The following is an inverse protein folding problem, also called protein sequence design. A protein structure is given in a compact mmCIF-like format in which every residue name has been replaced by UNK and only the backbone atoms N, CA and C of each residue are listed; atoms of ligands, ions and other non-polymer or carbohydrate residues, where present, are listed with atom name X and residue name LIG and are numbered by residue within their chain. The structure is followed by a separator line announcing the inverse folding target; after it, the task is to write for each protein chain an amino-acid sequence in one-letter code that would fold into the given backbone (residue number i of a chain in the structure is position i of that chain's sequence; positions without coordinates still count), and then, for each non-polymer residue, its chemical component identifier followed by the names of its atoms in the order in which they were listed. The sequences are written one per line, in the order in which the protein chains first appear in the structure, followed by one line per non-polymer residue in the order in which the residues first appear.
data_IF_444056483597
#
_entry.id   IF_444056483597
#
_cell.length_a   1.000
_cell.length_b   1.000
_cell.length_c   1.000
_cell.angle_alpha   90.00
_cell.angle_beta   90.00
_cell.angle_gamma   90.00
#
_symmetry.space_group_name_H-M   'P 1'
#
loop_
_entity.id
_entity.type
_entity.pdbx_description
1 polymer ?
#
# COMPACT_ATOMS: atom_id res chain seq x y z
N UNK A 1 -22.67 -22.97 42.51
CA UNK A 1 -22.66 -21.77 41.61
C UNK A 1 -23.71 -21.47 41.02
N UNK A 2 -24.62 -20.54 41.24
CA UNK A 2 -25.84 -20.38 41.20
C UNK A 2 -26.60 -19.91 39.24
N UNK A 3 -27.31 -20.52 38.91
CA UNK A 3 -27.69 -20.29 37.69
C UNK A 3 -27.42 -19.18 36.93
N UNK A 4 -28.22 -17.94 37.81
CA UNK A 4 -28.21 -16.80 37.35
C UNK A 4 -26.75 -16.12 37.17
N UNK A 5 -25.80 -16.43 38.30
CA UNK A 5 -24.47 -16.11 38.18
C UNK A 5 -23.87 -16.66 36.80
N UNK A 6 -24.07 -18.05 36.18
CA UNK A 6 -23.44 -18.63 34.97
C UNK A 6 -23.93 -17.55 33.96
N UNK A 7 -25.50 -17.39 33.92
CA UNK A 7 -25.97 -16.48 32.44
C UNK A 7 -25.02 -15.05 32.44
N UNK A 8 -25.31 -14.13 33.91
CA UNK A 8 -24.58 -13.19 33.68
C UNK A 8 -23.08 -12.93 33.46
N UNK A 9 -22.39 -13.70 33.69
CA UNK A 9 -20.88 -13.74 33.52
C UNK A 9 -21.01 -14.22 31.95
N UNK A 10 -22.38 -15.06 31.34
CA UNK A 10 -21.96 -15.36 29.91
C UNK A 10 -22.29 -13.85 28.91
N UNK A 11 -23.55 -13.03 29.46
CA UNK A 11 -23.92 -12.13 28.81
C UNK A 11 -23.04 -11.18 28.87
N UNK A 12 -22.09 -11.05 29.44
CA UNK A 12 -21.05 -10.05 30.57
C UNK A 12 -19.65 -9.96 29.18
N UNK A 13 -19.38 -11.55 28.64
CA UNK A 13 -18.45 -12.07 27.72
C UNK A 13 -19.19 -11.72 26.39
N UNK A 14 -20.39 -12.02 26.23
CA UNK A 14 -20.65 -11.35 24.95
C UNK A 14 -21.01 -10.15 24.53
N UNK A 15 -21.33 -9.60 25.29
CA UNK A 15 -21.20 -8.19 25.29
C UNK A 15 -19.66 -7.46 24.99
N UNK A 16 -18.75 -7.95 26.24
CA UNK A 16 -17.41 -7.36 26.16
C UNK A 16 -16.85 -7.69 24.66
N UNK A 17 -17.14 -8.93 24.11
CA UNK A 17 -16.89 -9.51 22.78
C UNK A 17 -17.23 -8.61 21.69
N UNK A 18 -18.79 -8.16 21.83
CA UNK A 18 -19.54 -7.17 21.21
C UNK A 18 -18.83 -5.55 21.10
N UNK A 19 -18.66 -5.38 21.82
CA UNK A 19 -18.00 -4.07 22.05
C UNK A 19 -16.08 -3.89 21.80
N UNK A 20 -15.97 -4.71 22.16
CA UNK A 20 -14.29 -5.28 21.45
C UNK A 20 -14.28 -5.55 20.28
N UNK A 21 -15.38 -6.13 19.58
CA UNK A 21 -15.12 -5.90 17.67
C UNK A 21 -15.62 -4.80 17.34
N UNK A 22 -16.38 -4.45 17.88
CA UNK A 22 -16.87 -2.71 17.07
C UNK A 22 -15.24 -1.95 17.45
N UNK A 23 -14.64 -2.01 18.30
CA UNK A 23 -13.93 -1.38 18.42
C UNK A 23 -12.42 -1.26 17.93
N UNK A 24 -12.62 -2.99 17.13
CA UNK A 24 -11.05 -3.35 16.79
C UNK A 24 -11.71 -3.82 15.54
N UNK A 25 -13.25 -3.05 14.78
CA UNK A 25 -13.80 -3.39 13.66
C UNK A 25 -13.79 -4.79 13.04
N UNK A 26 -13.48 -5.52 13.49
CA UNK A 26 -13.69 -7.19 13.37
C UNK A 26 -12.34 -7.51 12.54
N UNK A 27 -11.25 -7.10 12.81
CA UNK A 27 -10.10 -7.47 12.78
C UNK A 27 -9.52 -8.97 13.74
N UNK A 28 -10.18 -9.61 14.29
CA UNK A 28 -10.29 -10.55 15.56
C UNK A 28 -10.54 -11.76 14.10
N UNK A 29 -11.09 -11.81 13.32
CA UNK A 29 -11.66 -13.18 12.67
C UNK A 29 -10.38 -13.59 11.14
N UNK A 30 -10.32 -12.09 10.68
CA UNK A 30 -9.52 -12.43 9.45
C UNK A 30 -8.38 -11.34 9.70
N UNK A 31 -7.03 -11.43 9.38
CA UNK A 31 -5.79 -10.49 9.28
C UNK A 31 -6.57 -9.68 7.94
N UNK A 32 -6.23 -7.95 7.94
CA UNK A 32 -6.29 -7.59 6.51
C UNK A 32 -5.16 -8.60 5.72
N UNK A 33 -5.87 -8.64 4.46
CA UNK A 33 -5.13 -8.86 3.57
C UNK A 33 -3.19 -8.57 3.10
N UNK A 34 -2.71 -9.19 2.31
CA UNK A 34 -1.26 -8.61 2.46
C UNK A 34 -1.30 -7.32 1.65
N UNK A 35 -1.90 -7.63 0.35
CA UNK A 35 -2.32 -6.69 -0.71
C UNK A 35 -4.16 -6.49 -0.76
N UNK A 36 -4.45 -5.83 -0.74
CA UNK A 36 -5.84 -5.38 -1.18
C UNK A 36 -6.83 -5.64 -2.73
N UNK A 37 -7.23 -6.39 -2.97
CA UNK A 37 -7.61 -6.61 -4.60
C UNK A 37 -7.26 -5.50 -4.99
N UNK A 38 -8.64 -4.83 -4.38
CA UNK A 38 -8.77 -3.78 -5.08
C UNK A 38 -7.77 -2.73 -5.51
N UNK A 39 -6.69 -2.48 -4.93
CA UNK A 39 -5.54 -2.01 -5.11
C UNK A 39 -4.61 -2.31 -6.40
N UNK A 40 -4.55 -3.80 -6.39
CA UNK A 40 -4.26 -4.48 -7.60
C UNK A 40 -4.17 -3.79 -8.79
N UNK A 41 -6.21 -4.04 -8.84
CA UNK A 41 -7.27 -3.62 -9.98
C UNK A 41 -7.42 -2.54 -10.54
N UNK A 42 -7.11 -1.64 -9.39
CA UNK A 42 -6.79 0.35 -9.35
C UNK A 42 -5.29 0.43 -10.28
N UNK A 43 -4.48 0.05 -9.89
CA UNK A 43 -3.11 0.00 -10.46
C UNK A 43 -3.01 -0.68 -11.66
N UNK A 44 -3.17 -1.38 -11.64
CA UNK A 44 -3.33 -2.08 -13.29
C UNK A 44 -4.48 -1.43 -14.43
N UNK A 45 -5.51 -1.40 -13.90
CA UNK A 45 -6.42 0.06 -14.83
C UNK A 45 -5.48 1.43 -14.88
N UNK A 46 -5.28 1.99 -14.06
CA UNK A 46 -4.27 3.17 -14.04
C UNK A 46 -3.10 2.98 -15.15
N UNK A 47 -1.99 1.94 -15.12
CA UNK A 47 -1.39 1.43 -15.50
C UNK A 47 -1.17 1.16 -17.11
N UNK A 48 -2.60 0.62 -17.44
CA UNK A 48 -3.72 -0.09 -18.43
C UNK A 48 -3.65 1.34 -19.43
N UNK A 49 -4.25 2.11 -18.63
CA UNK A 49 -4.73 3.79 -19.18
C UNK A 49 -3.22 4.14 -19.59
N UNK A 50 -2.61 4.18 -18.92
CA UNK A 50 -1.35 5.28 -19.25
C UNK A 50 -0.19 4.57 -20.51
N UNK A 51 -0.44 3.25 -20.66
CA UNK A 51 0.38 2.66 -21.73
C UNK A 51 -0.82 2.60 -22.72
N UNK A 52 -1.84 2.83 -23.01
CA UNK A 52 -2.67 2.41 -24.19
C UNK A 52 -2.82 3.40 -24.75
N UNK A 53 -1.99 4.96 -24.17
CA UNK A 53 -2.34 6.05 -25.20
C UNK A 53 -0.41 5.93 -25.52
N UNK A 54 0.47 5.12 -25.13
CA UNK A 54 1.34 4.88 -25.88
C UNK A 54 1.32 3.56 -27.11
N UNK A 55 1.48 4.54 -28.33
CA UNK A 55 1.18 3.60 -29.20
C UNK A 55 2.18 2.18 -29.06
N UNK A 56 2.30 1.20 -29.96
CA UNK A 56 3.06 -0.04 -30.03
C UNK A 56 3.32 -0.85 -28.72
N UNK A 57 2.63 -0.73 -27.57
CA UNK A 57 3.57 -0.98 -26.48
C UNK A 57 2.67 -2.76 -26.56
N UNK A 58 3.20 -3.40 -26.76
CA UNK A 58 2.82 -5.20 -26.50
C UNK A 58 3.49 -5.50 -25.48
N UNK A 59 3.03 -5.35 -24.03
CA UNK A 59 3.30 -6.31 -23.14
C UNK A 59 1.99 -6.97 -22.33
N UNK A 60 2.13 -7.92 -21.89
CA UNK A 60 0.89 -8.99 -21.78
C UNK A 60 0.07 -8.48 -19.97
N UNK A 61 -1.11 -8.53 -20.23
CA UNK A 61 -1.95 -7.67 -18.93
C UNK A 61 -1.31 -8.75 -17.49
N UNK A 62 -0.74 -10.07 -17.84
CA UNK A 62 -0.25 -10.64 -17.09
C UNK A 62 1.22 -10.20 -16.51
N UNK A 63 2.14 -9.40 -16.86
CA UNK A 63 3.25 -9.50 -17.07
C UNK A 63 3.14 -8.08 -16.43
N UNK A 64 1.89 -7.02 -16.59
CA UNK A 64 1.63 -5.46 -15.94
C UNK A 64 1.31 -6.04 -14.74
N UNK A 65 0.38 -6.89 -14.09
CA UNK A 65 -0.43 -7.15 -13.11
C UNK A 65 1.22 -8.38 -12.05
N UNK A 66 1.78 -9.00 -12.88
CA UNK A 66 3.11 -9.57 -11.96
C UNK A 66 3.72 -8.40 -11.42
N UNK A 67 4.32 -7.41 -12.29
CA UNK A 67 5.37 -5.87 -11.81
C UNK A 67 4.50 -5.29 -10.98
N UNK A 68 2.97 -4.77 -10.59
CA UNK A 68 2.23 -4.40 -9.97
C UNK A 68 2.02 -5.18 -8.67
N UNK A 69 1.47 -6.77 -8.03
CA UNK A 69 2.27 -7.34 -7.32
C UNK A 69 3.55 -7.20 -6.52
N UNK A 70 4.32 -7.16 -7.29
CA UNK A 70 5.87 -7.10 -6.84
C UNK A 70 6.03 -5.83 -6.32
N UNK A 71 5.91 -4.92 -7.44
CA UNK A 71 6.11 -2.97 -6.42
C UNK A 71 5.55 -2.93 -4.89
N UNK A 72 4.01 -3.48 -5.11
CA UNK A 72 3.60 -3.08 -3.89
C UNK A 72 4.02 -4.37 -2.64
N UNK A 73 4.45 -5.11 -3.03
CA UNK A 73 4.98 -6.38 -2.09
C UNK A 73 6.57 -5.55 -1.57
N UNK A 74 7.26 -5.26 -2.79
CA UNK A 74 8.42 -4.20 -2.07
C UNK A 74 8.05 -3.22 -1.33
N UNK A 75 7.19 -2.33 -1.95
CA UNK A 75 6.54 -1.39 -0.72
C UNK A 75 6.37 -1.29 0.94
N UNK A 76 5.38 -2.69 0.54
CA UNK A 76 4.94 -3.06 1.98
C UNK A 76 5.91 -3.29 2.63
N UNK A 77 7.19 -4.36 2.58
CA UNK A 77 8.13 -4.99 3.28
C UNK A 77 9.50 -3.69 3.45
N UNK A 78 9.24 -2.34 2.81
CA UNK A 78 10.71 -1.22 3.25
C UNK A 78 9.48 -0.70 4.22
N UNK A 79 8.41 -0.39 3.98
CA UNK A 79 7.20 0.52 4.76
C UNK A 79 7.23 -0.52 6.82
N UNK A 80 7.08 -1.68 6.62
CA UNK A 80 7.02 -2.61 7.35
C UNK A 80 7.83 -2.32 8.42
N UNK A 81 9.76 -2.08 7.65
CA UNK A 81 10.39 -2.27 7.99
C UNK A 81 10.72 -0.78 8.44
N UNK A 82 10.67 0.10 8.25
CA UNK A 82 10.94 1.82 8.68
C UNK A 82 9.70 1.84 9.96
N UNK A 83 8.35 1.42 10.03
CA UNK A 83 8.00 0.85 11.14
C UNK A 83 8.61 0.42 12.40
N UNK A 84 9.34 -0.68 12.08
CA UNK A 84 9.84 -1.90 13.01
C UNK A 84 11.44 -0.97 13.24
N UNK A 85 11.88 -0.07 12.57
CA UNK A 85 12.84 1.18 13.29
C UNK A 85 12.32 2.07 13.69
N UNK A 86 10.39 2.31 14.11
CA UNK A 86 10.06 3.18 14.59
C UNK A 86 10.20 4.40 13.85
N UNK A 87 10.73 4.34 12.58
CA UNK A 87 10.40 5.69 11.82
C UNK A 87 9.15 6.12 11.90
N UNK A 88 8.79 7.69 11.69
CA UNK A 88 7.25 8.41 11.81
C UNK A 88 7.45 9.26 10.79
N UNK A 89 5.88 9.24 10.30
CA UNK A 89 5.48 10.17 9.13
C UNK A 89 5.26 11.58 9.70
N UNK A 90 5.75 12.70 9.06
CA UNK A 90 5.50 13.89 9.67
C UNK A 90 4.38 13.78 8.66
N UNK A 91 2.89 14.63 9.09
CA UNK A 91 1.82 14.26 8.85
C UNK A 91 1.84 15.92 8.18
N UNK A 92 2.75 16.97 8.49
CA UNK A 92 2.62 18.07 7.75
C UNK A 92 3.12 17.94 6.64
N UNK A 93 4.58 17.00 6.04
CA UNK A 93 5.16 16.77 4.91
C UNK A 93 4.27 15.64 4.60
N UNK A 94 3.18 14.98 4.45
CA UNK A 94 1.81 13.85 4.13
C UNK A 94 1.01 15.20 3.04
N UNK A 95 0.92 15.76 3.89
CA UNK A 95 -0.20 17.05 3.38
C UNK A 95 0.39 18.11 2.32
N UNK A 96 1.99 18.09 2.55
CA UNK A 96 2.47 19.30 1.24
C UNK A 96 2.70 18.37 -0.23
N UNK A 97 3.15 16.84 0.45
CA UNK A 97 3.34 16.11 -0.87
C UNK A 97 2.09 15.86 -1.48
N UNK A 98 0.95 15.35 -0.91
CA UNK A 98 -0.07 15.26 -1.46
C UNK A 98 -0.93 16.75 -2.28
N UNK A 99 -0.40 17.67 -1.88
CA UNK A 99 -1.11 18.92 -2.51
C UNK A 99 0.08 19.09 -3.59
N UNK A 100 1.06 18.72 -3.45
CA UNK A 100 1.95 19.35 -4.36
C UNK A 100 1.21 17.98 -5.62
N UNK A 101 1.31 16.79 -5.60
CA UNK A 101 0.68 15.62 -6.49
C UNK A 101 -0.60 16.30 -7.29
N UNK A 102 -1.78 16.33 -6.15
CA UNK A 102 -3.07 17.17 -6.73
C UNK A 102 -2.78 18.22 -7.63
N UNK A 103 -1.83 19.18 -6.70
CA UNK A 103 -1.86 20.80 -8.27
C UNK A 103 -1.32 20.26 -9.86
N UNK A 104 -0.24 19.11 -9.35
CA UNK A 104 0.57 18.39 -10.76
C UNK A 104 -0.72 17.67 -11.55
N UNK A 105 -1.75 17.28 -10.39
CA UNK A 105 -3.04 16.25 -11.29
C UNK A 105 -3.81 17.05 -11.75
N UNK A 106 -3.69 18.49 -11.55
CA UNK A 106 -4.96 19.16 -11.70
C UNK A 106 -4.50 20.19 -13.07
N UNK A 107 -3.31 20.35 -13.19
CA UNK A 107 -2.44 21.06 -14.20
C UNK A 107 -1.78 20.49 -15.20
N UNK A 108 -1.91 19.01 -15.12
CA UNK A 108 -1.99 18.24 -16.35
C UNK A 108 -3.33 17.47 -16.68
N UNK A 109 -4.34 17.70 -15.92
CA UNK A 109 -5.62 16.97 -15.91
C UNK A 109 -5.87 16.64 -17.64
N UNK A 110 -6.16 17.72 -18.47
CA UNK A 110 -6.74 17.82 -19.94
C UNK A 110 -5.34 17.80 -21.26
N UNK A 111 -4.27 16.95 -20.51
CA UNK A 111 -3.26 16.73 -20.89
C UNK A 111 -3.39 15.56 -21.99
N UNK A 112 -2.65 15.19 -23.23
CA UNK A 112 -2.77 13.67 -23.82
C UNK A 112 -2.61 12.51 -22.83
N UNK A 113 -1.75 12.97 -21.73
CA UNK A 113 -1.64 11.52 -20.70
C UNK A 113 -1.66 11.81 -19.28
N UNK A 114 -3.04 13.24 -19.29
CA UNK A 114 -3.50 13.45 -17.91
C UNK A 114 -4.51 12.30 -17.37
N UNK A 115 -4.66 12.81 -16.28
CA UNK A 115 -6.08 11.59 -15.48
C UNK A 115 -7.35 12.00 -15.90
N UNK A 116 -7.33 12.81 -16.54
CA UNK A 116 -8.56 13.50 -16.62
C UNK A 116 -9.76 12.63 -17.00
N UNK A 117 -9.50 11.69 -18.25
CA UNK A 117 -10.36 11.12 -18.59
C UNK A 117 -10.40 9.74 -18.06
N UNK A 118 -9.63 9.12 -17.36
CA UNK A 118 -9.72 7.95 -16.47
C UNK A 118 -10.52 8.69 -15.34
N UNK A 119 -10.25 9.84 -14.72
CA UNK A 119 -11.03 9.64 -13.40
C UNK A 119 -12.73 10.18 -14.17
N UNK A 120 -13.01 10.81 -15.12
CA UNK A 120 -14.39 11.13 -15.68
C UNK A 120 -15.07 9.53 -16.06
N UNK A 121 -13.89 8.78 -16.28
CA UNK A 121 -14.80 7.36 -16.89
C UNK A 121 -15.00 6.23 -15.54
N UNK A 122 -14.79 6.95 -14.09
CA UNK A 122 -14.72 6.56 -12.81
C UNK A 122 -15.76 7.53 -12.29
N UNK A 123 -16.13 8.41 -12.03
CA UNK A 123 -17.06 9.27 -11.96
C UNK A 123 -16.29 9.93 -10.74
N UNK A 124 -15.15 9.76 -10.32
CA UNK A 124 -14.52 10.14 -9.73
C UNK A 124 -13.56 12.08 -9.82
N UNK A 125 -13.53 12.74 -8.63
CA UNK A 125 -12.93 14.17 -8.50
C UNK A 125 -11.26 13.39 -8.33
N UNK A 126 -10.43 14.80 -8.79
CA UNK A 126 -9.23 14.79 -8.38
C UNK A 126 -9.08 14.25 -6.65
N UNK A 127 -9.20 14.85 -6.08
CA UNK A 127 -9.78 15.49 -4.60
C UNK A 127 -9.70 13.41 -4.13
N UNK A 128 -11.34 13.22 -4.17
CA UNK A 128 -11.84 11.66 -4.13
C UNK A 128 -10.66 10.68 -4.15
N UNK A 129 -10.30 10.43 -5.44
CA UNK A 129 -8.59 10.14 -6.28
C UNK A 129 -8.01 9.73 -5.20
N UNK A 130 -7.37 11.06 -4.99
CA UNK A 130 -6.02 10.97 -4.33
C UNK A 130 -6.51 10.91 -2.71
N UNK A 131 -7.22 10.72 -2.21
CA UNK A 131 -7.72 10.72 -0.42
C UNK A 131 -8.00 9.10 -0.48
N UNK A 132 -9.05 8.97 -1.66
CA UNK A 132 -8.74 6.90 -1.29
C UNK A 132 -7.76 6.43 -1.72
N UNK A 133 -7.28 6.86 -2.63
CA UNK A 133 -6.06 5.88 -3.32
C UNK A 133 -4.51 6.28 -3.02
N UNK A 134 -4.31 7.45 -3.48
CA UNK A 134 -3.00 8.18 -3.83
C UNK A 134 -2.30 7.97 -1.97
N UNK A 135 -3.42 8.53 -1.13
CA UNK A 135 -2.49 9.23 0.19
C UNK A 135 -2.20 7.92 1.06
N UNK A 136 -2.29 6.90 1.02
CA UNK A 136 -1.83 5.84 1.55
C UNK A 136 -0.53 5.49 0.77
N UNK A 137 -0.32 5.45 -0.61
CA UNK A 137 0.92 5.11 -1.14
C UNK A 137 1.78 6.10 -0.96
N UNK A 138 1.52 7.62 -0.70
CA UNK A 138 2.56 8.70 -0.69
C UNK A 138 2.79 8.43 1.03
N UNK A 139 1.98 8.03 1.68
CA UNK A 139 2.38 7.68 3.11
C UNK A 139 3.38 6.60 3.41
N UNK A 140 3.19 5.33 2.39
CA UNK A 140 4.35 4.45 2.46
C UNK A 140 5.44 4.98 1.55
N UNK A 141 5.13 5.37 0.56
CA UNK A 141 7.02 6.05 0.10
C UNK A 141 7.56 7.48 0.96
N UNK A 142 6.72 8.09 1.78
CA UNK A 142 7.10 8.77 3.00
C UNK A 142 7.99 7.81 3.48
N UNK A 143 7.85 6.85 4.19
CA UNK A 143 8.57 5.97 5.49
C UNK A 143 9.64 5.12 4.34
N UNK A 144 9.54 4.61 3.57
CA UNK A 144 10.89 4.17 2.39
C UNK A 144 11.71 5.39 2.18
N UNK A 145 11.54 6.37 1.91
CA UNK A 145 12.59 7.61 2.17
C UNK A 145 13.19 7.93 3.20
N UNK A 146 12.54 8.12 3.99
CA UNK A 146 13.06 8.22 5.61
C UNK A 146 14.00 6.96 6.32
N UNK A 147 13.63 5.72 5.48
CA UNK A 147 14.39 4.82 5.90
C UNK A 147 15.58 4.73 4.74
N UNK A 148 15.55 5.17 3.38
CA UNK A 148 16.66 4.78 3.19
C UNK A 148 17.61 6.57 2.78
N UNK A 149 16.97 7.88 3.47
CA UNK A 149 17.72 8.77 4.16
C UNK A 149 18.69 7.96 5.45
N UNK A 150 18.06 7.56 6.20
CA UNK A 150 18.79 6.93 7.66
C UNK A 150 20.16 5.70 6.98
N UNK A 151 19.63 4.95 6.05
CA UNK A 151 20.89 4.41 5.81
C UNK A 151 21.60 4.92 5.20
N UNK A 152 21.27 5.96 4.19
CA UNK A 152 22.34 6.56 3.61
C UNK A 152 23.56 7.26 4.42
N UNK A 153 23.07 7.88 5.81
CA UNK A 153 23.63 8.35 7.01
C UNK A 153 24.38 7.08 7.37
N UNK A 154 23.77 6.21 7.63
CA UNK A 154 24.96 4.82 7.79
C UNK A 154 25.61 4.62 7.23
N UNK A 155 25.76 4.81 5.90
CA UNK A 155 27.03 4.47 4.84
C UNK A 155 27.17 5.59 4.37
N UNK A 156 28.46 6.37 4.80
CA UNK A 156 28.84 7.29 4.44
C UNK A 156 30.31 7.44 3.02
N UNK A 157 30.59 6.14 2.38
CA UNK A 157 31.14 5.77 1.65
C UNK A 157 30.90 5.65 0.34
N UNK A 158 31.73 6.11 -0.67
CA UNK A 158 31.44 5.37 -2.07
C UNK A 158 31.70 4.09 -2.24
N UNK A 159 30.64 3.48 -2.96
CA UNK A 159 30.17 1.86 -2.56
C UNK A 159 28.85 1.80 -1.96
N UNK A 160 28.63 2.69 -0.98
CA UNK A 160 26.89 2.72 -0.76
C UNK A 160 26.00 2.04 -1.04
N UNK A 161 25.97 2.17 -2.69
CA UNK A 161 24.39 2.34 -3.57
C UNK A 161 24.25 0.51 -3.81
N UNK A 162 25.21 -0.02 -3.61
CA UNK A 162 25.55 -1.50 -4.03
C UNK A 162 25.13 -2.30 -2.36
N UNK A 163 25.36 -1.64 -1.44
CA UNK A 163 25.69 -2.05 -0.15
C UNK A 163 24.00 -1.67 0.30
N UNK A 164 22.74 -0.50 -0.23
CA UNK A 164 21.92 -0.11 -0.05
C UNK A 164 20.66 -0.90 -1.18
N UNK A 165 21.72 -1.32 -1.75
CA UNK A 165 20.31 -2.46 -2.68
C UNK A 165 20.52 -3.46 -2.40
N UNK A 166 21.69 -4.09 -1.91
CA UNK A 166 21.46 -5.89 -1.37
C UNK A 166 20.70 -5.73 0.18
N UNK A 167 21.04 -4.48 1.11
CA UNK A 167 20.06 -4.26 2.30
C UNK A 167 18.74 -4.12 1.69
N UNK A 168 18.10 -3.30 0.74
CA UNK A 168 16.94 -3.23 0.28
C UNK A 168 16.37 -4.55 -0.06
N UNK A 169 16.84 -5.27 -1.12
CA UNK A 169 16.62 -6.79 -1.42
C UNK A 169 16.47 -7.99 -0.33
N UNK A 170 17.41 -8.04 0.16
CA UNK A 170 17.41 -8.73 1.63
C UNK A 170 16.21 -8.61 2.24
N UNK A 171 15.60 -7.23 2.61
CA UNK A 171 14.26 -7.19 3.27
C UNK A 171 13.27 -7.99 2.14
N UNK A 172 13.65 -7.09 1.09
CA UNK A 172 12.09 -7.71 0.35
C UNK A 172 12.36 -9.13 0.46
N UNK A 173 13.15 -9.71 0.04
CA UNK A 173 13.38 -11.45 0.17
C UNK A 173 12.47 -11.84 1.41
N UNK A 174 13.40 -11.80 2.59
CA UNK A 174 12.95 -11.59 3.83
C UNK A 174 11.39 -11.48 4.43
N UNK A 175 10.40 -10.94 4.05
CA UNK A 175 9.44 -10.37 3.70
C UNK A 175 8.67 -11.67 3.00
N UNK A 176 9.40 -11.90 1.67
CA UNK A 176 8.49 -12.22 0.57
C UNK A 176 8.73 -13.92 1.03
N UNK A 177 9.65 -14.56 1.92
CA UNK A 177 9.70 -15.95 2.69
C UNK A 177 8.77 -15.82 3.70
N UNK A 178 8.84 -15.27 4.45
CA UNK A 178 7.82 -14.72 5.57
C UNK A 178 5.84 -14.71 5.51
N UNK A 179 5.93 -14.35 4.03
CA UNK A 179 4.60 -14.11 3.49
C UNK A 179 4.22 -14.91 2.09
N UNK A 180 5.34 -16.37 2.00
CA UNK A 180 5.15 -16.75 0.90
C UNK A 180 3.65 -17.42 0.54
N UNK A 181 2.72 -17.59 1.52
CA UNK A 181 1.28 -18.65 1.35
C UNK A 181 0.63 -17.76 0.93
N UNK A 182 0.45 -16.52 1.92
CA UNK A 182 -0.74 -15.25 1.43
C UNK A 182 0.17 -14.46 -0.38
N UNK A 183 1.29 -14.40 -0.56
CA UNK A 183 1.51 -14.27 -2.03
C UNK A 183 1.43 -15.33 -3.13
N UNK A 184 1.21 -16.49 -2.92
CA UNK A 184 0.85 -17.57 -3.50
C UNK A 184 -0.38 -17.56 -4.32
N UNK A 185 -1.54 -17.20 -3.06
CA UNK A 185 -2.58 -16.64 -2.95
C UNK A 185 -3.16 -15.70 -3.96
N UNK A 186 -2.23 -14.61 -3.74
CA UNK A 186 -2.50 -13.22 -4.49
C UNK A 186 -2.18 -13.51 -5.85
N UNK A 187 -1.19 -14.14 -6.08
CA UNK A 187 -0.54 -14.49 -7.84
C UNK A 187 -1.55 -15.62 -8.24
N UNK A 188 -2.14 -16.97 -7.61
CA UNK A 188 -2.65 -17.54 -8.44
C UNK A 188 -4.61 -17.05 -8.52
N UNK A 189 -4.68 -15.60 -7.95
CA UNK A 189 -5.56 -14.89 -8.54
C UNK A 189 -6.03 -13.77 -9.51
N UNK A 190 -4.79 -13.24 -9.99
CA UNK A 190 -4.45 -12.00 -10.43
C UNK A 190 -3.20 -12.46 -11.91
N UNK A 191 -2.48 -13.74 -11.83
CA UNK A 191 -1.67 -14.56 -13.04
C UNK A 191 -2.11 -15.66 -13.45
#
# INVERSE_FOLDING_TARGET
MNKAKRIVSLVAVVIFFAAFQVNTKGYLLFAPPLIEQEVIDQRFELQKYQMGNIEDMDVSEKEIKASIIDSLLAQKALAEKAREENLEINEKELEKRMERAMEQAREHKDEKYGIGDYLEAKDLTIDEFFNQHVKEQIRAQLLVDQLHEKWMEETEKSGAFNELEKKRREIIESFKQKHQEEIQEIRKRNL
#
